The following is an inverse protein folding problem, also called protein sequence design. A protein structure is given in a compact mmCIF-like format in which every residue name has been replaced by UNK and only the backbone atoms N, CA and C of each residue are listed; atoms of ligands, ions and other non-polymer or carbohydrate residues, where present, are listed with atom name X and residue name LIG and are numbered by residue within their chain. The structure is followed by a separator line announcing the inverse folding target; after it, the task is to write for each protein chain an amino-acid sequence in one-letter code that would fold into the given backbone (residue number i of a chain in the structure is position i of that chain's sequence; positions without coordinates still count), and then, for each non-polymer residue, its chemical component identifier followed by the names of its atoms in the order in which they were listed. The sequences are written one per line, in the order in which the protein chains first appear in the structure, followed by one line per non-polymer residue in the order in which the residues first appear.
data_IF_538785054882
#
_entry.id   IF_538785054882
#
_cell.length_a   1.000
_cell.length_b   1.000
_cell.length_c   1.000
_cell.angle_alpha   90.00
_cell.angle_beta   90.00
_cell.angle_gamma   90.00
#
_symmetry.space_group_name_H-M   'P 1'
#
loop_
_entity.id
_entity.type
_entity.pdbx_description
1 polymer ?
#
# COMPACT_ATOMS: atom_id res chain seq x y z
N UNK A 1 -9.13 -11.21 27.11
CA UNK A 1 -9.20 -10.74 25.47
C UNK A 1 -9.45 -12.34 24.53
N UNK A 2 -10.64 -11.57 24.26
CA UNK A 2 -11.13 -12.68 23.32
C UNK A 2 -10.52 -13.11 22.27
N UNK A 3 -11.36 -14.45 21.59
CA UNK A 3 -10.93 -15.45 20.59
C UNK A 3 -11.93 -14.43 19.47
N UNK A 4 -11.82 -13.03 19.13
CA UNK A 4 -12.78 -12.42 17.92
C UNK A 4 -12.10 -12.68 16.05
N UNK A 5 -11.04 -13.06 16.38
CA UNK A 5 -10.27 -13.63 14.58
C UNK A 5 -10.27 -15.24 14.60
N UNK A 6 -11.34 -15.80 14.57
CA UNK A 6 -10.88 -17.11 14.01
C UNK A 6 -9.85 -17.10 12.82
N UNK A 7 -8.66 -18.02 13.19
CA UNK A 7 -7.42 -17.86 12.89
C UNK A 7 -7.21 -18.26 11.50
N UNK A 8 -8.36 -18.59 10.39
CA UNK A 8 -8.42 -19.26 9.83
C UNK A 8 -9.14 -19.29 8.45
N UNK A 9 -9.75 -17.82 8.39
CA UNK A 9 -10.11 -17.11 6.87
C UNK A 9 -9.06 -16.42 6.39
N UNK A 10 -8.23 -17.14 5.40
CA UNK A 10 -7.40 -16.19 4.58
C UNK A 10 -8.39 -15.36 3.84
N UNK A 11 -8.19 -13.93 3.80
CA UNK A 11 -8.35 -12.58 3.69
C UNK A 11 -8.58 -12.83 2.16
N UNK A 12 -7.91 -13.22 1.14
CA UNK A 12 -7.45 -13.67 -0.78
C UNK A 12 -6.68 -14.88 -0.42
N UNK A 13 -6.62 -15.59 -1.85
CA UNK A 13 -6.26 -16.40 -2.43
C UNK A 13 -4.32 -16.58 -2.44
N UNK A 14 -3.98 -17.57 -2.44
CA UNK A 14 -2.96 -17.61 -2.88
C UNK A 14 -2.10 -18.07 -4.17
N UNK A 15 -1.64 -17.36 -5.27
CA UNK A 15 -0.71 -17.48 -6.42
C UNK A 15 -0.33 -18.98 -6.61
N UNK A 16 0.09 -19.18 -7.35
CA UNK A 16 0.77 -20.42 -6.98
C UNK A 16 2.08 -20.35 -6.87
N UNK A 17 2.13 -21.64 -6.69
CA UNK A 17 4.31 -21.37 -5.65
C UNK A 17 4.19 -20.72 -4.90
N UNK A 18 3.38 -19.20 -4.57
CA UNK A 18 3.28 -18.61 -3.26
C UNK A 18 3.22 -19.18 -1.84
N UNK A 19 3.71 -19.08 -1.23
CA UNK A 19 4.02 -19.17 0.68
C UNK A 19 3.15 -18.47 1.31
N UNK A 20 2.36 -18.14 2.18
CA UNK A 20 1.81 -17.76 3.58
C UNK A 20 2.99 -18.12 4.73
N UNK A 21 2.93 -16.66 5.33
CA UNK A 21 3.78 -17.27 6.49
C UNK A 21 3.42 -15.89 7.40
N UNK A 22 3.78 -16.31 8.82
CA UNK A 22 3.46 -15.33 9.95
C UNK A 22 5.32 -15.01 10.68
N UNK A 23 5.10 -13.36 11.13
CA UNK A 23 5.74 -13.11 11.95
C UNK A 23 5.29 -12.64 13.36
N UNK A 24 5.48 -13.52 14.58
CA UNK A 24 5.41 -12.71 15.95
C UNK A 24 6.17 -11.59 16.43
N UNK A 25 5.45 -10.08 16.65
CA UNK A 25 5.97 -9.23 16.84
C UNK A 25 5.66 -9.10 18.28
N UNK A 26 6.12 -8.34 18.99
CA UNK A 26 6.08 -7.52 20.33
C UNK A 26 4.44 -7.05 20.40
N UNK A 27 3.23 -7.57 20.54
CA UNK A 27 1.61 -7.26 20.45
C UNK A 27 1.12 -7.48 19.10
N UNK A 28 1.80 -8.14 18.36
CA UNK A 28 1.28 -8.13 17.12
C UNK A 28 1.40 -9.72 16.61
N UNK A 29 0.80 -10.51 15.22
CA UNK A 29 1.25 -11.50 14.89
C UNK A 29 0.83 -11.01 13.04
N UNK A 30 1.75 -11.18 12.53
CA UNK A 30 1.88 -10.12 10.96
C UNK A 30 1.61 -11.57 9.88
N UNK A 31 0.85 -11.34 8.99
CA UNK A 31 0.82 -12.31 7.85
C UNK A 31 1.32 -11.60 6.93
N UNK A 32 1.99 -12.31 5.65
CA UNK A 32 2.95 -11.97 4.61
C UNK A 32 3.01 -13.64 3.71
N UNK A 33 2.84 -12.99 2.62
CA UNK A 33 3.27 -13.96 1.78
C UNK A 33 4.82 -13.95 0.91
N UNK A 34 5.22 -14.95 0.16
CA UNK A 34 6.39 -14.93 -0.26
C UNK A 34 5.80 -15.78 -1.40
N UNK A 35 6.19 -15.22 -2.99
CA UNK A 35 6.42 -16.03 -4.31
C UNK A 35 7.99 -15.88 -4.76
N UNK A 36 8.47 -17.46 -4.44
CA UNK A 36 10.03 -17.04 -4.61
C UNK A 36 10.27 -16.74 -6.52
N UNK A 37 11.22 -16.06 -7.17
CA UNK A 37 11.29 -15.89 -8.64
C UNK A 37 11.44 -17.29 -9.55
N UNK A 38 11.31 -17.15 -10.46
CA UNK A 38 11.43 -18.03 -11.22
C UNK A 38 12.24 -18.41 -11.91
N UNK A 39 12.92 -17.05 -12.41
CA UNK A 39 14.38 -17.60 -13.00
C UNK A 39 15.36 -17.26 -11.93
N UNK A 40 16.75 -16.85 -12.46
CA UNK A 40 17.86 -16.42 -11.21
C UNK A 40 17.49 -14.84 -10.75
N UNK A 41 17.50 -14.91 -9.07
CA UNK A 41 16.90 -13.97 -8.86
C UNK A 41 17.93 -13.05 -8.86
N UNK A 42 17.57 -11.79 -8.84
CA UNK A 42 18.36 -10.23 -8.51
C UNK A 42 18.34 -9.53 -7.35
N UNK A 43 16.91 -9.67 -6.64
CA UNK A 43 16.25 -8.99 -5.60
C UNK A 43 14.84 -9.84 -4.89
N UNK A 44 14.71 -8.87 -4.47
CA UNK A 44 13.09 -9.03 -4.05
C UNK A 44 12.71 -7.47 -4.03
N UNK A 45 11.17 -7.74 -4.33
CA UNK A 45 10.03 -6.45 -3.97
C UNK A 45 9.01 -7.17 -3.00
N UNK A 46 8.87 -6.05 -2.05
CA UNK A 46 7.55 -6.02 -1.39
C UNK A 46 6.63 -4.68 -1.47
N UNK A 47 5.43 -5.70 -1.61
CA UNK A 47 4.07 -4.66 -1.82
C UNK A 47 3.39 -4.47 -0.76
N UNK A 48 2.75 -3.41 -0.75
CA UNK A 48 2.10 -2.78 0.71
C UNK A 48 0.91 -1.91 0.11
N UNK A 49 -0.24 -2.26 1.11
CA UNK A 49 -1.28 -2.14 0.42
C UNK A 49 -1.48 -0.75 1.28
N UNK A 50 -2.62 0.09 1.18
CA UNK A 50 -3.63 1.17 1.54
C UNK A 50 -4.52 1.02 2.53
N UNK A 51 -5.07 1.71 3.26
CA UNK A 51 -6.04 1.67 4.41
C UNK A 51 -7.35 1.15 4.16
N UNK A 52 -8.32 0.65 5.18
CA UNK A 52 -8.78 -0.42 4.65
C UNK A 52 -8.71 -1.42 3.55
N UNK A 53 -7.61 -2.05 3.29
CA UNK A 53 -7.31 -2.95 2.28
C UNK A 53 -6.82 -4.22 2.69
N UNK A 54 -5.24 -4.87 2.28
CA UNK A 54 -4.93 -6.17 2.51
C UNK A 54 -4.27 -6.66 1.01
N UNK A 55 -3.56 -7.05 1.41
CA UNK A 55 -2.28 -8.09 0.42
C UNK A 55 -3.01 -8.81 -0.67
N UNK A 56 -4.27 -8.79 -1.05
CA UNK A 56 -5.63 -9.10 -2.38
C UNK A 56 -5.47 -7.88 -3.23
N UNK A 57 -4.99 -6.93 -3.12
CA UNK A 57 -4.76 -5.50 -3.64
C UNK A 57 -3.59 -5.90 -5.03
N UNK A 58 -2.46 -6.47 -4.45
CA UNK A 58 -1.62 -7.18 -5.34
C UNK A 58 -1.95 -7.92 -6.29
N UNK A 59 -3.04 -9.03 -5.93
CA UNK A 59 -3.14 -10.13 -6.53
C UNK A 59 -3.03 -10.20 -7.88
N UNK A 60 -3.32 -9.22 -8.50
CA UNK A 60 -3.68 -8.89 -10.32
C UNK A 60 -2.76 -9.11 -10.58
N UNK A 61 -1.80 -7.94 -10.13
CA UNK A 61 -0.35 -7.29 -10.44
C UNK A 61 0.64 -8.59 -10.37
N UNK A 62 0.78 -9.02 -9.08
CA UNK A 62 1.44 -10.08 -9.05
C UNK A 62 1.82 -11.41 -9.62
N UNK A 63 0.30 -11.49 -9.93
CA UNK A 63 0.38 -12.83 -11.15
C UNK A 63 0.40 -12.38 -12.17
N UNK A 64 0.50 -11.32 -12.80
CA UNK A 64 0.81 -10.65 -14.07
C UNK A 64 1.91 -10.17 -14.42
N UNK A 65 2.82 -9.54 -13.34
CA UNK A 65 4.37 -8.64 -13.36
C UNK A 65 5.05 -10.26 -14.16
N UNK A 66 5.95 -9.29 -14.79
CA UNK A 66 7.41 -10.01 -15.35
C UNK A 66 8.40 -9.99 -14.05
N UNK A 67 8.44 -9.38 -12.92
CA UNK A 67 9.32 -9.04 -11.93
C UNK A 67 9.79 -10.28 -11.31
N UNK A 68 8.39 -11.34 -11.85
CA UNK A 68 8.71 -12.47 -11.14
C UNK A 68 9.54 -13.74 -11.73
N UNK A 69 10.30 -12.95 -12.89
CA UNK A 69 11.30 -13.78 -13.31
C UNK A 69 12.63 -13.17 -12.76
N UNK A 70 12.70 -12.28 -12.15
CA UNK A 70 14.36 -11.81 -11.64
C UNK A 70 13.80 -11.48 -10.07
N UNK A 71 12.96 -11.39 -9.70
CA UNK A 71 12.57 -11.03 -8.07
C UNK A 71 11.81 -11.78 -7.27
N UNK A 72 12.08 -11.82 -5.99
CA UNK A 72 10.80 -12.61 -4.94
C UNK A 72 9.95 -11.95 -4.58
N UNK A 73 8.94 -12.13 -4.77
CA UNK A 73 7.62 -11.38 -4.72
C UNK A 73 7.26 -11.02 -3.07
N UNK A 74 7.17 -10.21 -2.25
CA UNK A 74 6.16 -9.82 -1.14
C UNK A 74 5.16 -9.39 -1.12
N UNK A 75 4.13 -9.73 -0.34
CA UNK A 75 3.25 -9.09 0.01
C UNK A 75 2.63 -9.37 1.59
N UNK A 76 2.27 -8.32 2.32
CA UNK A 76 1.90 -7.92 3.29
C UNK A 76 0.90 -7.55 3.59
N UNK A 77 -0.17 -8.14 4.31
CA UNK A 77 -1.27 -7.70 5.78
C UNK A 77 -0.31 -6.12 6.24
N UNK A 78 -0.59 -4.98 6.13
CA UNK A 78 -0.36 -4.24 7.34
C UNK A 78 -0.82 -4.49 8.96
N UNK A 79 0.16 -4.40 9.65
CA UNK A 79 -0.71 -4.51 11.05
C UNK A 79 -1.84 -3.79 11.55
N UNK A 80 -2.93 -4.69 12.34
CA UNK A 80 -3.62 -4.04 12.21
C UNK A 80 -5.08 -4.25 11.04
N UNK A 81 -4.65 -4.58 9.80
CA UNK A 81 -5.39 -5.28 8.75
C UNK A 81 -5.50 -6.62 8.45
N UNK A 82 -6.35 -6.89 7.99
CA UNK A 82 -6.72 -8.49 7.39
C UNK A 82 -6.51 -9.74 8.33
N UNK A 83 -5.61 -10.23 7.86
CA UNK A 83 -4.85 -11.56 8.94
C UNK A 83 -3.51 -10.86 9.69
N UNK A 84 -3.21 -9.45 9.59
CA UNK A 84 -2.35 -9.54 10.49
C UNK A 84 -3.10 -8.93 11.18
N UNK A 85 -3.08 -9.39 13.02
CA UNK A 85 -3.56 -8.88 13.94
C UNK A 85 -3.11 -8.52 14.99
N UNK A 86 -3.46 -7.32 15.64
CA UNK A 86 -2.50 -6.34 16.90
C UNK A 86 -3.55 -6.22 18.02
N UNK A 87 -2.38 -5.83 19.37
CA UNK A 87 -3.68 -5.54 20.26
C UNK A 87 -3.51 -4.68 20.70
N UNK A 88 -2.81 -3.44 19.78
CA UNK A 88 -2.79 -1.67 19.94
C UNK A 88 -2.64 -1.42 18.50
N UNK A 89 -3.25 -0.29 18.30
CA UNK A 89 -3.33 0.57 17.13
C UNK A 89 -1.58 0.77 16.57
N UNK A 90 -1.29 0.94 15.34
CA UNK A 90 -0.50 0.84 14.45
C UNK A 90 0.08 2.36 14.18
N UNK A 91 1.06 2.76 14.50
CA UNK A 91 1.79 3.96 13.66
C UNK A 91 2.91 3.56 12.78
N UNK A 92 3.07 4.78 12.31
CA UNK A 92 4.07 4.77 11.02
C UNK A 92 5.20 4.22 11.41
N UNK A 93 5.76 4.36 11.87
CA UNK A 93 6.91 3.30 13.04
C UNK A 93 7.07 2.14 12.87
N UNK A 94 6.09 1.66 13.47
CA UNK A 94 5.30 0.07 13.54
C UNK A 94 5.14 -0.37 12.38
N UNK A 95 4.70 -0.32 11.59
CA UNK A 95 4.39 -0.35 10.14
C UNK A 95 5.78 -0.65 9.59
N UNK A 96 6.85 0.37 9.74
CA UNK A 96 8.07 0.55 8.91
C UNK A 96 8.95 -0.87 9.68
N UNK A 97 8.87 -0.69 11.09
CA UNK A 97 9.76 -1.73 12.13
C UNK A 97 9.13 -2.76 11.58
N UNK A 98 8.06 -3.13 10.80
CA UNK A 98 7.52 -4.56 10.82
C UNK A 98 7.41 -4.79 9.57
N UNK A 99 7.94 -4.20 8.29
CA UNK A 99 8.39 -4.24 7.05
C UNK A 99 9.64 -4.40 7.00
N UNK A 100 10.57 -3.77 7.90
CA UNK A 100 12.33 -4.42 7.68
C UNK A 100 12.39 -5.83 8.87
N UNK A 101 11.43 -6.08 9.83
CA UNK A 101 11.47 -7.09 10.31
C UNK A 101 11.20 -8.75 9.68
N UNK A 102 10.04 -8.55 8.40
CA UNK A 102 9.49 -9.02 7.74
C UNK A 102 11.49 -9.48 6.53
N UNK A 103 11.74 -8.21 6.19
CA UNK A 103 13.00 -8.54 5.42
C UNK A 103 13.34 -9.44 5.89
N UNK A 104 14.29 -8.80 7.24
CA UNK A 104 15.16 -9.62 7.79
C UNK A 104 14.59 -11.16 8.13
N UNK A 105 13.36 -11.55 8.93
CA UNK A 105 12.99 -13.16 8.66
C UNK A 105 12.99 -13.85 7.46
N UNK A 106 12.95 -13.42 6.10
CA UNK A 106 13.45 -13.62 5.20
C UNK A 106 15.04 -13.51 4.34
N UNK A 107 15.89 -13.26 5.56
CA UNK A 107 17.23 -12.99 4.99
C UNK A 107 17.42 -12.41 4.22
N UNK A 108 16.40 -10.93 3.12
CA UNK A 108 16.45 -9.52 2.62
C UNK A 108 17.24 -8.55 3.29
N UNK A 109 18.43 -8.40 3.02
CA UNK A 109 19.21 -7.69 3.17
C UNK A 109 18.48 -5.79 2.47
N UNK A 110 18.18 -5.93 1.40
CA UNK A 110 17.43 -4.65 0.85
C UNK A 110 16.64 -5.44 -0.15
N UNK A 111 15.06 -4.68 -0.27
CA UNK A 111 14.23 -4.72 -1.14
C UNK A 111 13.81 -3.28 -1.55
N UNK A 112 12.95 -3.59 -2.98
CA UNK A 112 12.40 -2.61 -3.87
C UNK A 112 10.70 -2.52 -3.17
N UNK A 113 10.66 -1.51 -2.24
CA UNK A 113 9.37 -1.46 -1.75
C UNK A 113 8.51 -0.89 -2.16
N UNK A 114 7.12 -1.17 -2.70
CA UNK A 114 5.97 -0.83 -3.75
C UNK A 114 5.11 -0.71 -2.59
N UNK A 115 4.33 0.66 -2.27
CA UNK A 115 3.69 1.09 -1.39
C UNK A 115 2.14 1.87 -2.13
N UNK A 116 1.27 1.32 -2.18
CA UNK A 116 -0.26 2.65 -2.42
C UNK A 116 -1.05 2.77 -1.06
N UNK A 117 -1.06 4.49 -1.12
CA UNK A 117 -1.55 5.32 -0.27
C UNK A 117 -0.88 5.00 0.95
N UNK A 118 -1.68 4.64 1.89
CA UNK A 118 -0.96 4.54 3.52
C UNK A 118 0.27 3.37 3.62
N UNK A 119 0.40 2.85 2.12
CA UNK A 119 1.65 1.69 2.20
C UNK A 119 2.70 3.09 1.36
N UNK A 120 2.55 3.75 0.98
CA UNK A 120 2.94 4.87 0.23
C UNK A 120 3.98 5.91 1.46
N UNK A 121 3.09 5.90 2.71
CA UNK A 121 3.55 6.55 3.00
C UNK A 121 4.41 6.09 4.19
N UNK A 122 4.23 4.60 4.57
CA UNK A 122 4.87 3.51 4.92
C UNK A 122 6.56 3.48 4.25
N UNK A 123 6.26 3.26 2.72
CA UNK A 123 7.50 3.17 2.16
C UNK A 123 8.33 4.35 2.06
N UNK A 124 7.85 5.95 2.51
CA UNK A 124 8.69 6.99 2.06
C UNK A 124 9.28 6.74 3.52
N UNK A 125 8.44 6.64 4.45
CA UNK A 125 9.08 6.72 5.95
C UNK A 125 10.29 5.66 6.14
N UNK A 126 10.14 4.35 5.03
CA UNK A 126 11.17 3.46 5.50
C UNK A 126 12.21 3.81 4.96
N UNK A 127 12.10 4.28 3.76
CA UNK A 127 13.48 5.17 3.06
C UNK A 127 13.97 6.12 3.88
N UNK A 128 13.89 6.57 4.70
CA UNK A 128 13.99 7.55 5.23
C UNK A 128 14.24 7.19 6.30
N UNK A 129 14.36 6.26 7.06
CA UNK A 129 14.72 5.96 8.71
C UNK A 129 14.94 4.60 8.76
N UNK A 130 14.71 3.62 7.56
CA UNK A 130 15.59 2.10 7.73
C UNK A 130 16.24 2.15 6.20
N UNK A 131 16.81 2.93 5.35
CA UNK A 131 17.63 3.18 4.36
C UNK A 131 18.26 1.73 3.97
N UNK A 132 18.94 1.59 5.08
CA UNK A 132 20.19 0.16 5.13
C UNK A 132 19.16 -1.10 4.64
N UNK A 133 17.69 -1.37 4.83
CA UNK A 133 16.88 -2.11 4.16
C UNK A 133 16.10 -1.86 2.85
N UNK A 134 16.10 -1.07 1.99
CA UNK A 134 15.70 -0.34 0.93
C UNK A 134 16.59 -0.06 -0.11
N UNK A 135 16.11 -0.87 -1.29
CA UNK A 135 17.11 -0.49 -2.31
C UNK A 135 16.86 0.81 -2.88
N UNK A 136 14.99 0.51 -3.07
CA UNK A 136 14.56 1.71 -3.88
C UNK A 136 12.53 1.78 -3.29
N UNK A 137 12.25 3.37 -3.96
CA UNK A 137 10.68 3.32 -3.45
C UNK A 137 9.77 3.43 -4.35
N UNK A 138 8.57 2.96 -4.44
CA UNK A 138 7.70 3.23 -5.15
C UNK A 138 6.12 3.53 -4.81
N UNK A 139 6.24 4.57 -4.76
CA UNK A 139 4.85 5.43 -4.19
C UNK A 139 3.71 5.61 -5.32
N UNK A 140 2.44 4.80 -5.18
CA UNK A 140 1.32 5.02 -5.98
C UNK A 140 0.81 5.68 -5.14
N UNK A 141 0.26 6.77 -5.38
CA UNK A 141 -0.82 8.12 -4.83
C UNK A 141 -0.52 8.58 -3.84
N UNK A 142 1.04 9.21 -3.27
CA UNK A 142 1.26 9.18 -1.93
C UNK A 142 0.52 10.75 -1.38
N UNK A 143 0.11 10.78 -0.22
CA UNK A 143 -0.25 11.38 0.23
C UNK A 143 0.99 12.35 0.94
N UNK A 144 1.77 13.26 -0.01
CA UNK A 144 2.87 14.09 0.23
C UNK A 144 2.63 15.07 0.89
N UNK A 145 2.99 16.32 2.31
CA UNK A 145 2.62 16.98 2.85
C UNK A 145 2.47 18.08 2.10
N UNK A 146 3.70 18.41 1.25
CA UNK A 146 4.00 19.83 0.49
C UNK A 146 3.22 19.67 -0.60
N UNK A 147 2.51 18.65 -0.98
CA UNK A 147 1.68 18.51 -2.22
C UNK A 147 0.01 18.49 -2.07
N UNK A 148 -0.77 18.91 -0.82
CA UNK A 148 -1.41 18.67 -0.37
C UNK A 148 -2.55 19.32 -1.36
N UNK A 149 -3.44 19.30 -1.99
CA UNK A 149 -4.68 20.34 -2.87
C UNK A 149 -5.78 21.03 -0.98
N UNK A 150 -6.12 21.93 -1.70
CA UNK A 150 -6.87 23.13 -0.53
C UNK A 150 -8.07 21.61 0.28
N UNK A 151 -8.56 21.15 -0.88
CA UNK A 151 -9.49 20.12 -0.17
C UNK A 151 -8.66 19.01 1.02
N UNK A 152 -7.87 18.65 0.81
CA UNK A 152 -6.51 17.06 1.47
C UNK A 152 -6.48 18.42 2.83
N UNK A 153 -5.72 19.68 2.71
CA UNK A 153 -5.65 20.36 3.37
C UNK A 153 -6.93 20.25 4.95
N UNK A 154 -7.99 20.92 4.15
CA UNK A 154 -9.08 20.83 5.12
C UNK A 154 -9.46 19.80 5.92
N UNK A 155 -9.28 18.83 5.26
CA UNK A 155 -9.58 17.08 5.65
C UNK A 155 -8.50 17.04 6.77
N UNK A 156 -6.97 17.41 6.25
CA UNK A 156 -6.02 17.28 7.42
C UNK A 156 -6.35 18.12 9.05
N UNK A 157 -7.22 19.34 8.38
CA UNK A 157 -7.25 20.23 9.67
C UNK A 157 -8.09 19.18 10.83
N UNK A 158 -9.04 18.69 10.06
CA UNK A 158 -9.71 17.66 10.91
C UNK A 158 -9.64 16.29 11.61
N UNK A 159 -8.58 16.16 11.75
CA UNK A 159 -7.42 15.21 12.10
C UNK A 159 -7.48 14.53 13.75
N UNK A 160 -7.58 16.43 14.14
CA UNK A 160 -7.87 16.15 15.69
C UNK A 160 -9.13 15.49 16.28
N UNK A 161 -10.42 15.86 15.29
CA UNK A 161 -11.18 15.36 15.65
C UNK A 161 -11.44 14.16 15.71
N UNK A 162 -10.75 12.95 14.22
CA UNK A 162 -10.98 12.12 13.92
C UNK A 162 -10.09 11.40 15.63
N UNK A 163 -8.97 11.50 16.18
CA UNK A 163 -8.43 11.22 17.07
C UNK A 163 -9.25 11.37 18.40
N UNK A 164 -10.23 12.00 18.69
CA UNK A 164 -11.08 12.18 19.97
C UNK A 164 -12.13 11.26 19.16
N UNK A 165 -12.91 10.51 17.90
CA UNK A 165 -13.47 9.63 17.72
C UNK A 165 -13.06 8.51 17.50
N UNK A 166 -11.70 8.60 17.38
CA UNK A 166 -11.39 6.70 17.53
C UNK A 166 -10.76 6.30 18.98
N UNK A 167 -11.09 7.26 19.90
CA UNK A 167 -10.75 7.23 21.26
C UNK A 167 -12.20 6.39 21.67
N UNK A 168 -13.36 7.04 21.33
CA UNK A 168 -14.61 6.56 21.65
C UNK A 168 -14.85 5.24 21.15
N UNK A 169 -14.80 5.34 19.97
CA UNK A 169 -14.45 3.60 19.23
C UNK A 169 -13.88 2.96 19.75
N UNK A 170 -12.36 3.03 20.12
CA UNK A 170 -12.10 1.92 21.22
C UNK A 170 -12.34 1.72 22.39
N UNK A 171 -12.58 2.73 23.01
CA UNK A 171 -13.99 2.47 24.22
C UNK A 171 -15.24 1.38 24.45
N UNK A 172 -15.68 1.96 23.02
CA UNK A 172 -17.08 1.03 22.73
C UNK A 172 -16.17 -0.55 22.63
N UNK A 173 -15.64 -0.32 21.69
CA UNK A 173 -15.01 -1.89 21.75
C UNK A 173 -14.05 -3.02 22.37
N UNK A 174 -13.23 -2.10 23.44
CA UNK A 174 -13.04 -2.92 25.26
C UNK A 174 -14.30 -3.12 25.93
N UNK A 175 -15.65 -2.20 25.23
CA UNK A 175 -16.72 -2.73 26.54
C UNK A 175 -17.72 -3.31 25.52
N UNK A 176 -17.11 -4.29 24.24
CA UNK A 176 -18.02 -5.41 23.81
C UNK A 176 -18.26 -4.56 22.41
N UNK A 177 -18.86 -3.47 22.28
CA UNK A 177 -19.59 -3.20 21.14
C UNK A 177 -18.42 -2.96 20.19
N UNK A 178 -18.03 -4.45 19.41
CA UNK A 178 -17.10 -4.57 18.21
C UNK A 178 -18.20 -5.46 17.01
N UNK A 179 -17.81 -5.00 15.75
CA UNK A 179 -18.47 -5.62 14.60
C UNK A 179 -17.61 -7.21 13.78
N UNK A 180 -18.53 -7.99 13.78
CA UNK A 180 -17.81 -8.81 13.02
C UNK A 180 -17.78 -8.58 11.60
N UNK A 181 -16.22 -8.35 10.91
CA UNK A 181 -15.81 -8.19 9.72
C UNK A 181 -15.85 -8.89 8.83
N UNK A 182 -15.70 -8.54 7.36
CA UNK A 182 -15.94 -9.39 6.27
C UNK A 182 -15.02 -9.55 5.60
N UNK A 183 -14.98 -10.67 5.15
CA UNK A 183 -13.87 -10.89 4.32
C UNK A 183 -13.65 -9.98 3.23
N UNK A 184 -12.78 -9.42 2.48
CA UNK A 184 -12.62 -8.56 1.69
C UNK A 184 -11.60 -9.14 0.39
N UNK A 185 -11.86 -9.46 -0.78
CA UNK A 185 -11.13 -9.73 -1.51
C UNK A 185 -11.62 -8.58 -2.31
N UNK A 186 -9.91 -8.06 -2.58
CA UNK A 186 -9.90 -7.07 -3.17
C UNK A 186 -10.42 -7.06 -5.16
N UNK A 187 -9.16 -8.07 -5.67
CA UNK A 187 -9.51 -8.90 -6.60
C UNK A 187 -10.33 -9.04 -7.67
N UNK A 188 -11.60 -9.24 -6.84
CA UNK A 188 -13.18 -9.80 -6.53
C UNK A 188 -13.74 -8.29 -7.17
N UNK A 189 -13.56 -7.36 -6.18
CA UNK A 189 -14.16 -6.63 -6.32
C UNK A 189 -13.33 -5.48 -7.62
N UNK A 190 -12.42 -5.53 -7.38
CA UNK A 190 -11.45 -4.42 -8.85
C UNK A 190 -11.82 -5.25 -10.06
N UNK A 191 -12.30 -6.57 -10.44
CA UNK A 191 -12.82 -6.93 -11.70
C UNK A 191 -14.20 -6.34 -11.88
N UNK A 192 -15.52 -6.43 -10.54
CA UNK A 192 -16.40 -5.68 -11.20
C UNK A 192 -16.56 -4.18 -11.18
N UNK A 193 -15.30 -3.67 -10.48
CA UNK A 193 -15.59 -2.17 -10.74
C UNK A 193 -15.18 -1.75 -12.28
N UNK A 194 -14.01 -2.56 -12.96
CA UNK A 194 -13.55 -2.53 -14.09
C UNK A 194 -15.03 -2.53 -15.17
N UNK A 195 -15.75 -3.26 -15.07
CA UNK A 195 -17.14 -3.50 -15.56
C UNK A 195 -17.99 -1.63 -15.73
N UNK A 196 -17.58 -1.38 -14.29
CA UNK A 196 -19.08 0.15 -13.94
C UNK A 196 -17.71 1.06 -15.19
N UNK A 197 -16.63 0.89 -14.93
CA UNK A 197 -15.85 1.78 -15.29
C UNK A 197 -16.00 1.55 -16.82
N UNK A 198 -16.08 1.12 -17.46
CA UNK A 198 -16.04 1.25 -19.04
C UNK A 198 -17.30 1.19 -19.18
N UNK A 199 -18.60 1.06 -18.49
CA UNK A 199 -19.61 1.62 -18.82
C UNK A 199 -20.27 2.80 -19.14
N UNK A 200 -19.40 3.25 -17.67
CA UNK A 200 -19.12 4.60 -17.97
C UNK A 200 -20.43 5.56 -17.35
N UNK A 201 -20.57 6.95 -17.35
CA UNK A 201 -22.06 7.29 -16.95
C UNK A 201 -22.25 7.16 -15.86
N UNK A 202 -23.67 6.65 -15.30
CA UNK A 202 -24.07 6.68 -13.80
C UNK A 202 -23.45 5.43 -13.63
N UNK A 203 -22.90 4.58 -13.79
CA UNK A 203 -21.81 3.66 -13.38
C UNK A 203 -20.77 3.74 -12.77
N UNK A 204 -20.49 4.73 -13.71
CA UNK A 204 -18.93 5.03 -13.08
C UNK A 204 -18.91 6.34 -11.83
N UNK A 205 -20.04 6.93 -12.15
CA UNK A 205 -20.40 7.91 -10.88
C UNK A 205 -20.60 6.94 -9.52
N UNK A 206 -21.28 5.81 -9.95
CA UNK A 206 -21.85 5.08 -8.48
C UNK A 206 -20.29 4.81 -8.28
N UNK A 207 -19.54 4.01 -8.91
CA UNK A 207 -18.10 3.32 -8.95
C UNK A 207 -17.64 4.02 -7.84
N UNK A 208 -17.41 5.44 -7.99
CA UNK A 208 -16.21 6.40 -7.80
C UNK A 208 -16.93 6.72 -6.05
N UNK A 209 -18.25 7.22 -6.15
CA UNK A 209 -19.11 7.29 -4.90
C UNK A 209 -19.02 6.30 -3.89
N UNK A 210 -19.03 4.66 -4.11
CA UNK A 210 -18.92 3.35 -3.50
C UNK A 210 -17.58 3.39 -2.76
N UNK A 211 -16.49 3.57 -3.72
CA UNK A 211 -15.02 3.37 -3.12
C UNK A 211 -14.65 4.52 -2.67
N UNK A 212 -15.37 5.58 -2.52
CA UNK A 212 -14.54 6.82 -2.15
C UNK A 212 -15.30 6.77 -0.52
N UNK A 213 -16.12 6.16 -0.10
CA UNK A 213 -17.12 5.88 0.92
C UNK A 213 -16.50 4.57 2.05
N UNK A 214 -16.32 5.94 3.00
CA UNK A 214 -16.06 5.54 4.44
C UNK A 214 -16.74 4.59 4.84
N UNK A 215 -18.06 4.27 4.87
CA UNK A 215 -18.93 3.52 5.38
C UNK A 215 -18.79 2.35 4.10
N UNK A 216 -18.83 2.32 3.64
CA UNK A 216 -18.00 0.87 2.59
C UNK A 216 -16.72 -0.06 3.41
N UNK A 217 -15.50 0.88 3.63
CA UNK A 217 -14.67 0.51 4.36
C UNK A 217 -14.93 -0.11 5.51
N UNK A 218 -15.90 0.41 5.89
CA UNK A 218 -16.02 -0.10 7.55
C UNK A 218 -17.07 -1.19 7.68
N UNK A 219 -16.96 -1.94 6.26
CA UNK A 219 -17.46 -3.81 6.50
C UNK A 219 -16.28 -4.11 6.77
N UNK A 220 -15.16 -3.77 6.57
CA UNK A 220 -13.80 -4.62 6.03
C UNK A 220 -13.05 -3.99 7.11
N UNK A 221 -12.94 -2.94 7.94
CA UNK A 221 -12.29 -2.64 9.12
C UNK A 221 -12.43 -1.99 9.86
N UNK A 222 -12.24 -2.15 11.32
CA UNK A 222 -12.43 -1.60 12.70
C UNK A 222 -13.00 -0.08 12.68
N UNK A 223 -13.69 0.51 12.69
CA UNK A 223 -13.79 1.97 12.98
C UNK A 223 -12.68 2.35 13.77
N UNK A 224 -11.91 2.04 15.04
CA UNK A 224 -11.07 2.51 15.51
C UNK A 224 -9.42 2.26 14.70
N UNK A 225 -9.36 1.64 13.86
CA UNK A 225 -8.34 1.15 13.28
C UNK A 225 -8.58 2.05 12.11
N UNK A 226 -9.58 2.46 11.62
CA UNK A 226 -9.70 3.22 10.11
C UNK A 226 -9.33 4.41 10.42
N UNK A 227 -10.19 5.29 11.28
CA UNK A 227 -10.03 6.74 12.00
C UNK A 227 -8.24 6.50 12.41
N UNK A 228 -7.91 5.87 13.16
CA UNK A 228 -6.47 5.87 13.58
C UNK A 228 -5.09 5.78 11.95
N UNK A 229 -5.70 5.20 11.20
CA UNK A 229 -4.90 4.90 9.71
C UNK A 229 -4.85 6.45 9.09
N UNK A 230 -6.41 6.65 9.16
CA UNK A 230 -6.32 8.50 8.60
C UNK A 230 -5.96 9.35 9.40
N UNK A 231 -5.59 8.82 10.49
CA UNK A 231 -4.36 10.42 11.54
C UNK A 231 -3.21 9.74 11.08
N UNK A 232 -2.51 8.79 10.68
CA UNK A 232 -0.99 8.51 10.56
C UNK A 232 -0.93 8.63 9.12
N UNK A 233 -1.35 8.22 8.19
CA UNK A 233 -1.80 8.96 6.79
C UNK A 233 -1.63 10.31 6.83
N UNK A 234 -2.29 11.16 7.29
CA UNK A 234 -1.85 12.30 7.61
C UNK A 234 -0.55 13.03 7.97
N UNK A 235 -0.09 12.55 8.73
CA UNK A 235 1.18 12.79 9.52
C UNK A 235 2.30 13.06 8.50
N UNK A 236 3.26 14.10 8.85
CA UNK A 236 4.17 15.19 7.98
C UNK A 236 5.05 14.20 7.07
N UNK A 237 5.27 14.04 5.90
CA UNK A 237 6.39 13.72 5.22
C UNK A 237 7.50 13.68 5.62
N UNK A 238 8.57 12.72 5.68
CA UNK A 238 9.89 13.40 5.69
C UNK A 238 10.38 14.30 4.91
N UNK A 239 11.20 14.60 4.93
CA UNK A 239 11.91 16.11 4.20
C UNK A 239 12.62 15.20 2.94
N UNK A 240 12.49 15.83 2.23
CA UNK A 240 13.11 14.81 0.95
C UNK A 240 14.40 14.53 0.58
N UNK A 241 15.71 15.68 1.95
CA UNK A 241 17.05 15.39 1.59
C UNK A 241 17.20 14.04 2.77
N UNK A 242 16.34 13.51 3.41
CA UNK A 242 16.85 12.56 4.11
C UNK A 242 16.46 11.12 3.89
N UNK A 243 16.08 11.37 2.68
CA UNK A 243 15.76 10.01 1.56
C UNK A 243 17.11 9.78 1.01
N UNK A 244 17.78 8.74 1.14
CA UNK A 244 19.02 8.69 -0.16
C UNK A 244 18.60 7.32 -1.03
N UNK A 245 17.80 7.09 -0.87
CA UNK A 245 17.75 6.11 -2.19
C UNK A 245 16.93 6.34 -3.23
N UNK A 246 16.90 5.49 -4.23
CA UNK A 246 16.07 6.11 -5.68
C UNK A 246 14.61 5.72 -5.62
N UNK A 247 14.01 6.61 -5.73
CA UNK A 247 12.35 6.76 -5.36
C UNK A 247 11.85 7.26 -7.13
N UNK A 248 10.44 6.66 -6.98
CA UNK A 248 9.78 6.58 -7.86
C UNK A 248 8.37 7.11 -7.91
N UNK A 249 7.63 7.77 -8.12
CA UNK A 249 6.48 8.75 -7.69
C UNK A 249 5.13 8.35 -8.47
N UNK A 250 4.30 7.60 -8.37
CA UNK A 250 3.39 7.61 -9.51
C UNK A 250 1.83 8.07 -9.17
N UNK A 251 1.55 9.26 -9.76
CA UNK A 251 0.51 10.49 -9.26
C UNK A 251 -0.71 9.78 -10.37
N UNK A 252 -1.91 10.33 -9.82
CA UNK A 252 -2.97 10.30 -10.75
C UNK A 252 -3.25 11.46 -11.47
N UNK A 253 -4.13 11.50 -12.85
CA UNK A 253 -4.04 12.34 -13.54
C UNK A 253 -5.04 13.67 -12.91
N UNK A 254 -5.79 12.75 -12.37
CA UNK A 254 -7.50 13.40 -11.78
C UNK A 254 -6.86 13.37 -9.93
N UNK A 255 -5.80 13.74 -9.39
CA UNK A 255 -5.46 13.69 -8.62
C UNK A 255 -6.65 14.92 -7.56
N UNK A 256 -6.81 13.76 -6.71
CA UNK A 256 -7.88 14.06 -5.87
C UNK A 256 -7.56 14.91 -4.19
N UNK A 257 -6.60 14.04 -3.54
CA UNK A 257 -6.05 14.86 -2.49
C UNK A 257 -4.64 15.45 -2.86
N UNK A 258 -3.75 15.25 -3.92
CA UNK A 258 -1.78 16.55 -4.44
C UNK A 258 -2.25 16.49 -5.43
N UNK A 259 -1.62 17.87 -5.44
CA UNK A 259 -1.39 18.87 -6.34
C UNK A 259 -0.21 18.21 -7.41
N UNK A 260 -0.34 18.03 -8.95
CA UNK A 260 0.66 17.39 -9.53
C UNK A 260 2.36 17.95 -10.12
N UNK A 261 1.96 19.46 -9.81
CA UNK A 261 3.20 20.48 -10.13
C UNK A 261 3.76 20.24 -8.19
N UNK A 262 2.83 20.82 -7.45
CA UNK A 262 3.76 20.68 -6.09
C UNK A 262 4.71 19.30 -5.63
N UNK A 263 3.59 18.13 -6.31
CA UNK A 263 4.15 16.97 -6.47
C UNK A 263 5.65 16.79 -7.32
N UNK A 264 5.69 17.06 -8.55
CA UNK A 264 6.84 17.08 -9.15
C UNK A 264 8.03 18.26 -8.15
N UNK A 265 7.32 19.08 -7.62
CA UNK A 265 8.37 19.92 -7.03
C UNK A 265 9.05 18.97 -5.83
N UNK A 266 8.54 18.38 -5.30
CA UNK A 266 8.90 17.81 -4.14
C UNK A 266 9.56 16.41 -5.03
N UNK A 267 9.38 15.46 -6.02
CA UNK A 267 10.21 14.93 -6.36
C UNK A 267 11.58 15.43 -7.25
N UNK A 268 11.59 16.30 -7.62
CA UNK A 268 12.68 17.18 -7.80
C UNK A 268 13.46 17.36 -6.65
N UNK A 269 13.20 17.48 -5.19
CA UNK A 269 13.99 17.87 -4.24
C UNK A 269 14.83 16.16 -3.44
N UNK A 270 14.28 15.80 -4.42
CA UNK A 270 14.63 14.02 -3.79
C UNK A 270 16.00 14.04 -4.31
N UNK A 271 17.09 13.47 -3.71
CA UNK A 271 18.28 13.18 -4.53
C UNK A 271 18.43 12.52 -5.25
N UNK A 272 17.49 11.30 -5.98
CA UNK A 272 16.88 10.38 -6.70
C UNK A 272 15.99 9.90 -7.26
N UNK A 273 15.12 11.24 -7.88
CA UNK A 273 13.44 11.49 -7.33
C UNK A 273 12.60 11.21 -9.15
N UNK A 274 11.99 9.98 -9.20
CA UNK A 274 11.14 10.32 -10.55
C UNK A 274 9.91 10.25 -10.29
N UNK A 275 9.11 11.33 -11.69
CA UNK A 275 7.80 10.77 -11.52
C UNK A 275 7.02 10.58 -12.61
N UNK A 276 6.03 9.57 -12.35
CA UNK A 276 5.18 9.08 -13.60
C UNK A 276 3.46 9.68 -13.19
N UNK A 277 2.44 9.63 -14.29
CA UNK A 277 1.78 9.91 -14.49
C UNK A 277 0.67 8.95 -14.90
N UNK A 278 -0.53 8.44 -14.28
CA UNK A 278 -1.37 7.56 -14.55
C UNK A 278 -2.67 8.09 -14.91
N UNK A 279 -3.81 7.63 -16.26
CA UNK A 279 -4.59 8.46 -16.19
C UNK A 279 -5.63 7.78 -15.59
N UNK A 280 -5.70 8.13 -14.12
CA UNK A 280 -6.68 7.83 -13.01
C UNK A 280 -7.17 8.69 -12.19
N UNK A 281 -8.26 8.26 -11.11
CA UNK A 281 -8.49 9.05 -10.24
C UNK A 281 -7.65 8.75 -8.98
N UNK A 282 -8.08 8.00 -8.10
CA UNK A 282 -7.15 7.69 -6.96
C UNK A 282 -6.88 6.12 -6.71
N UNK A 283 -7.41 4.95 -7.61
CA UNK A 283 -7.22 3.64 -7.77
C UNK A 283 -6.71 3.01 -8.89
N UNK A 284 -5.01 3.68 -8.85
CA UNK A 284 -4.67 3.08 -10.23
C UNK A 284 -4.73 1.72 -10.18
N UNK A 285 -4.81 0.69 -9.38
CA UNK A 285 -4.24 -0.55 -9.40
C UNK A 285 -5.84 -1.05 -9.84
N UNK A 286 -6.96 -0.41 -9.48
CA UNK A 286 -8.24 -0.67 -10.36
C UNK A 286 -8.51 -0.03 -11.55
N UNK A 287 -8.06 1.44 -11.48
CA UNK A 287 -8.48 1.80 -12.79
C UNK A 287 -8.06 1.63 -13.93
N UNK A 288 -6.22 1.45 -14.15
CA UNK A 288 -5.26 1.28 -14.65
C UNK A 288 -4.44 0.76 -14.68
N UNK A 289 -4.36 -1.01 -14.35
CA UNK A 289 -3.62 -1.93 -13.64
C UNK A 289 -2.50 -2.26 -14.82
N UNK A 290 -2.47 -1.92 -16.12
CA UNK A 290 -1.25 -2.25 -17.35
C UNK A 290 -0.42 -1.05 -17.05
N UNK A 291 -0.83 0.06 -16.89
CA UNK A 291 -0.36 1.34 -17.12
C UNK A 291 0.69 1.26 -15.63
N UNK A 292 0.43 1.33 -14.68
CA UNK A 292 0.80 0.85 -13.80
C UNK A 292 1.61 -0.41 -13.73
N UNK A 293 1.33 -1.23 -13.84
CA UNK A 293 2.47 -2.57 -14.01
C UNK A 293 3.79 -2.03 -15.06
N UNK A 294 3.37 -1.37 -16.13
CA UNK A 294 4.31 -1.10 -17.41
C UNK A 294 5.39 -0.34 -16.74
N UNK A 295 4.90 0.96 -15.33
CA UNK A 295 5.89 1.80 -15.23
C UNK A 295 6.17 1.22 -13.87
N UNK A 296 6.11 0.03 -13.11
CA UNK A 296 6.68 -0.49 -11.46
C UNK A 296 7.67 -1.20 -12.49
N UNK A 297 7.52 -1.70 -13.56
CA UNK A 297 8.02 -2.94 -14.22
C UNK A 297 9.54 -2.21 -14.99
N UNK A 298 9.32 -1.56 -15.67
CA UNK A 298 10.34 -0.48 -16.33
C UNK A 298 11.07 0.13 -15.50
N UNK A 299 10.64 0.77 -14.09
CA UNK A 299 11.48 1.46 -13.80
C UNK A 299 12.38 0.25 -12.69
N UNK A 300 11.76 -0.52 -12.24
CA UNK A 300 12.54 -1.93 -10.94
C UNK A 300 13.74 -2.37 -12.34
N UNK A 301 13.24 -2.74 -13.16
CA UNK A 301 14.34 -3.50 -14.17
C UNK A 301 15.19 -2.74 -14.61
N UNK A 302 15.31 -1.18 -15.14
CA UNK A 302 16.31 -0.73 -15.39
C UNK A 302 17.34 -0.39 -14.07
N UNK A 303 16.57 0.05 -13.52
CA UNK A 303 17.33 0.39 -12.18
C UNK A 303 18.23 -0.67 -11.56
N UNK A 304 17.42 -1.98 -10.94
CA UNK A 304 17.90 -3.53 -10.10
C UNK A 304 18.20 -4.23 -11.12
N UNK A 305 18.06 -4.49 -12.69
CA UNK A 305 18.44 -5.73 -13.19
C UNK A 305 18.57 -5.03 -14.44
N UNK A 306 19.34 -4.32 -15.44
CA UNK A 306 19.34 -3.71 -16.18
C UNK A 306 19.72 -4.67 -17.70
N UNK A 307 20.22 -5.54 -17.10
CA UNK A 307 20.88 -6.81 -18.49
C UNK A 307 19.46 -7.63 -18.42
N UNK A 308 18.51 -7.42 -17.65
CA UNK A 308 16.97 -8.05 -18.32
C UNK A 308 16.00 -6.89 -18.87
N UNK A 309 16.14 -5.65 -18.45
CA UNK A 309 15.50 -4.67 -19.16
C UNK A 309 15.70 -4.44 -20.51
N UNK A 310 16.53 -4.67 -21.42
CA UNK A 310 16.75 -4.98 -22.59
C UNK A 310 15.83 -6.08 -23.63
N UNK A 311 15.49 -7.07 -22.66
CA UNK A 311 15.22 -8.21 -23.50
C UNK A 311 12.91 -8.00 -23.40
N UNK A 312 13.19 -7.11 -22.65
CA UNK A 312 11.87 -6.78 -22.22
C UNK A 312 11.00 -5.80 -23.58
N UNK A 313 12.39 -5.34 -24.12
CA UNK A 313 12.02 -3.99 -25.09
C UNK A 313 12.02 -4.34 -26.57
N UNK A 314 12.34 -6.16 -26.70
CA UNK A 314 12.96 -6.56 -28.07
C UNK A 314 11.41 -7.56 -28.45
N UNK A 315 10.78 -7.50 -26.91
CA UNK A 315 9.59 -8.42 -27.33
C UNK A 315 8.29 -7.88 -27.48
#
# INVERSE_FOLDING_TARGET
MSAVYEKEKLAYRLLEGESAKRLERPGASLRYSVLPCVGEKVGTVIFLHGVASNGSRWEEFIEKTSLKQAFDILRCDLRGHAASVSSRQARLEDWCGDVAAILQAEGVAKAVVVGHSLGAQVAVNLAAKYADCVLGGVLLDPLISEALTPKALEMRAKLPYLKIMERFCRLGNALGFSRRLKNQDLRAMDAKAREKIAAGGKELEEFIKQYSSARADLKYIHSAVYLHDLVEVGRPTPAPESISVPMLVIGASAGTFTDADAMRRWVSSLKDGQMAVVKCAHWPLTECPRDVASVIEGWVFKRFAPQLAMQTASA
#
